data_IF_071078360609
#
_entry.id   IF_071078360609
#
_cell.length_a   1.000
_cell.length_b   1.000
_cell.length_c   1.000
_cell.angle_alpha   90.00
_cell.angle_beta   90.00
_cell.angle_gamma   90.00
#
_symmetry.space_group_name_H-M   'P 1'
#
loop_
_entity.id
_entity.type
_entity.pdbx_description
1 polymer ?
#
# COMPACT_ATOMS: atom_id res chain seq x y z
N UNK A 1 -13.36 19.04 18.64
CA UNK A 1 -12.21 18.70 17.83
C UNK A 1 -12.46 17.75 16.50
N UNK A 2 -12.03 18.43 15.67
CA UNK A 2 -11.76 17.35 14.36
C UNK A 2 -11.19 16.81 14.58
N UNK A 3 -11.82 15.13 14.27
CA UNK A 3 -10.99 13.92 14.68
C UNK A 3 -9.96 13.39 13.35
N UNK A 4 -10.65 14.73 12.39
CA UNK A 4 -9.61 14.13 11.03
C UNK A 4 -9.36 16.06 10.66
N UNK A 5 -7.74 15.67 10.08
CA UNK A 5 -7.33 16.64 9.43
C UNK A 5 -6.90 16.37 7.84
N UNK A 6 -7.23 17.12 7.04
CA UNK A 6 -7.22 17.22 5.24
C UNK A 6 -5.73 18.02 5.64
N UNK A 7 -4.61 17.50 4.78
CA UNK A 7 -3.55 18.14 4.42
C UNK A 7 -3.74 18.74 3.20
N UNK A 8 -3.59 19.83 2.31
CA UNK A 8 -3.02 20.08 0.98
C UNK A 8 -1.99 20.59 0.92
N UNK A 9 -1.43 20.72 -0.75
CA UNK A 9 -0.22 21.07 -0.77
C UNK A 9 -0.28 22.27 -0.72
N UNK A 10 -0.99 23.41 -1.52
CA UNK A 10 -1.08 24.92 -0.94
C UNK A 10 -2.27 25.46 -1.83
N UNK A 11 -2.69 26.87 -1.47
CA UNK A 11 -3.94 27.27 -2.12
C UNK A 11 -4.38 27.79 -3.41
N UNK A 12 -5.00 27.06 -3.82
CA UNK A 12 -5.34 27.31 -5.35
C UNK A 12 -5.77 28.75 -5.38
N UNK A 13 -6.10 29.39 -6.73
CA UNK A 13 -6.49 30.92 -7.16
C UNK A 13 -7.51 31.24 -6.31
N UNK A 14 -8.52 30.10 -6.69
CA UNK A 14 -10.09 30.33 -6.17
C UNK A 14 -9.90 30.68 -4.24
N UNK A 15 -9.34 29.50 -3.83
CA UNK A 15 -9.00 29.61 -1.98
C UNK A 15 -8.35 30.51 -1.99
N UNK A 16 -7.18 31.44 -2.12
CA UNK A 16 -6.50 32.86 -2.20
C UNK A 16 -7.77 34.23 -2.32
N UNK A 17 -8.77 33.98 -3.24
CA UNK A 17 -9.44 34.91 -3.25
C UNK A 17 -10.76 34.95 -2.25
N UNK A 18 -11.38 33.73 -1.96
CA UNK A 18 -12.05 33.39 -0.79
C UNK A 18 -11.72 33.15 0.43
N UNK A 19 -10.54 32.87 0.59
CA UNK A 19 -9.93 32.47 1.57
C UNK A 19 -10.19 31.43 2.34
N UNK A 20 -10.84 30.56 1.59
CA UNK A 20 -10.82 29.03 2.08
C UNK A 20 -10.49 28.45 1.43
N UNK A 21 -9.39 27.40 1.83
CA UNK A 21 -9.00 26.00 1.10
C UNK A 21 -9.87 24.50 0.65
N UNK A 22 -9.74 24.21 -0.63
CA UNK A 22 -10.83 23.87 -0.74
C UNK A 22 -12.04 24.23 -1.43
N UNK A 23 -12.07 25.30 -2.05
CA UNK A 23 -13.04 26.28 -2.86
C UNK A 23 -13.39 26.33 -4.04
N UNK A 24 -12.22 25.94 -5.24
CA UNK A 24 -12.24 25.86 -6.31
C UNK A 24 -12.60 24.47 -6.85
N UNK A 25 -12.69 24.22 -8.18
CA UNK A 25 -13.06 23.12 -8.72
C UNK A 25 -12.13 22.42 -8.22
N UNK A 26 -10.75 21.94 -7.65
CA UNK A 26 -10.29 20.85 -7.08
C UNK A 26 -10.94 20.70 -5.61
N UNK A 27 -11.42 21.72 -4.73
CA UNK A 27 -11.74 21.45 -4.00
C UNK A 27 -13.71 20.86 -3.77
N UNK A 28 -14.39 21.48 -4.98
CA UNK A 28 -15.81 20.55 -5.81
C UNK A 28 -15.42 18.75 -5.39
N UNK A 29 -14.57 18.60 -6.17
CA UNK A 29 -14.66 17.09 -6.27
C UNK A 29 -13.88 16.73 -5.12
N UNK A 30 -12.82 17.02 -4.20
CA UNK A 30 -12.69 16.86 -3.31
C UNK A 30 -14.36 16.52 -2.20
N UNK A 31 -15.07 17.53 -2.18
CA UNK A 31 -15.74 17.31 -1.15
C UNK A 31 -16.95 16.72 -1.68
N UNK A 32 -17.33 16.18 -3.00
CA UNK A 32 -17.85 15.38 -3.61
C UNK A 32 -17.89 14.07 -3.23
N UNK A 33 -16.29 13.88 -2.84
CA UNK A 33 -15.88 12.33 -2.85
C UNK A 33 -16.26 11.96 -1.21
N UNK A 34 -15.78 13.00 -0.57
CA UNK A 34 -15.51 12.98 1.19
C UNK A 34 -17.66 13.01 1.17
N UNK A 35 -18.31 13.20 0.95
CA UNK A 35 -19.66 13.69 1.46
C UNK A 35 -20.45 12.29 1.08
N UNK A 36 -19.44 11.48 -0.14
CA UNK A 36 -20.00 9.77 -0.31
C UNK A 36 -19.47 8.61 0.53
N UNK A 37 -18.99 9.31 1.62
CA UNK A 37 -18.19 8.93 2.64
C UNK A 37 -18.74 9.06 4.14
N UNK A 38 -19.46 9.82 4.04
CA UNK A 38 -19.62 10.60 5.07
C UNK A 38 -18.47 11.89 5.98
N UNK A 39 -17.55 12.34 5.16
CA UNK A 39 -16.86 12.94 5.94
C UNK A 39 -17.83 14.63 5.01
N UNK A 40 -17.45 16.03 5.82
CA UNK A 40 -18.15 16.89 5.80
C UNK A 40 -17.21 17.74 6.36
N UNK A 41 -17.40 19.17 5.51
CA UNK A 41 -16.69 20.22 6.08
C UNK A 41 -16.86 20.85 8.04
N UNK A 42 -17.77 20.13 8.17
CA UNK A 42 -17.76 20.25 10.09
C UNK A 42 -17.01 19.11 10.98
N UNK A 43 -16.58 18.05 10.34
CA UNK A 43 -16.40 17.10 10.95
C UNK A 43 -14.63 17.21 10.42
N UNK A 44 -14.25 17.76 9.29
CA UNK A 44 -12.67 17.90 8.62
C UNK A 44 -12.32 19.09 9.07
N UNK A 45 -10.67 19.16 9.82
CA UNK A 45 -9.91 20.83 9.31
C UNK A 45 -9.21 20.78 8.17
N UNK A 46 -9.13 21.94 7.24
CA UNK A 46 -8.11 21.66 6.41
C UNK A 46 -6.97 22.71 6.15
N UNK A 47 -5.85 21.91 5.92
CA UNK A 47 -4.47 22.52 6.90
C UNK A 47 -3.64 22.71 5.21
N UNK A 48 -2.60 23.67 5.05
CA UNK A 48 -2.19 23.72 3.66
C UNK A 48 -0.72 23.84 4.06
N UNK A 49 0.01 22.29 3.46
CA UNK A 49 1.64 22.19 3.79
C UNK A 49 2.53 23.95 3.35
N UNK A 50 2.07 24.44 3.04
CA UNK A 50 2.74 25.94 2.53
C UNK A 50 1.57 26.80 2.42
N UNK A 51 1.76 28.32 3.25
CA UNK A 51 0.61 29.21 2.91
C UNK A 51 0.33 29.99 1.50
N UNK A 52 1.33 29.84 0.87
CA UNK A 52 2.07 30.61 -0.67
C UNK A 52 1.47 29.73 -1.45
N UNK A 53 0.78 30.44 -2.55
CA UNK A 53 0.65 29.92 -4.35
C UNK A 53 2.19 29.83 -4.71
N UNK A 54 2.50 29.39 -5.33
CA UNK A 54 3.82 28.84 -5.88
C UNK A 54 3.45 29.84 -7.61
N UNK A 55 3.98 30.59 -8.14
CA UNK A 55 3.76 31.72 -9.53
C UNK A 55 3.43 30.40 -10.74
N UNK A 56 4.07 29.94 -11.04
CA UNK A 56 3.70 28.87 -12.18
C UNK A 56 2.13 27.76 -12.20
N UNK A 57 2.05 27.71 -10.14
CA UNK A 57 1.06 26.68 -9.73
C UNK A 57 1.51 25.10 -9.09
N UNK A 58 3.18 24.95 -9.76
CA UNK A 58 3.56 23.69 -9.74
C UNK A 58 5.10 23.86 -8.18
N UNK A 59 4.73 22.71 -7.72
CA UNK A 59 5.56 22.97 -6.64
C UNK A 59 7.08 23.13 -6.52
N UNK A 60 7.56 23.06 -8.41
CA UNK A 60 8.65 22.67 -8.46
C UNK A 60 9.71 24.40 -8.33
N UNK A 61 8.58 25.45 -8.36
CA UNK A 61 8.83 26.58 -8.31
C UNK A 61 9.80 27.44 -6.71
N UNK A 62 9.08 26.19 -6.07
CA UNK A 62 9.89 26.28 -4.92
C UNK A 62 10.51 25.04 -4.35
N UNK A 63 11.25 24.71 -5.24
CA UNK A 63 12.17 23.22 -5.47
C UNK A 63 13.78 24.23 -5.96
N UNK A 64 14.56 23.69 -5.42
CA UNK A 64 16.34 24.06 -5.72
C UNK A 64 16.92 22.64 -5.89
N UNK A 65 18.18 22.38 -6.09
CA UNK A 65 18.88 21.08 -6.55
C UNK A 65 19.67 21.02 -4.99
N UNK A 66 19.75 19.87 -4.50
CA UNK A 66 20.71 18.70 -3.59
C UNK A 66 21.82 19.99 -2.57
N UNK A 67 22.52 20.61 -3.85
CA UNK A 67 23.39 21.25 -3.30
C UNK A 67 23.34 22.46 -3.06
N UNK A 68 22.44 23.28 -3.43
CA UNK A 68 22.00 24.71 -2.81
C UNK A 68 20.84 24.78 -1.83
N UNK A 69 20.11 23.20 -2.06
CA UNK A 69 19.60 22.91 -0.48
C UNK A 69 20.27 22.89 0.78
N UNK A 70 21.74 21.94 0.94
CA UNK A 70 22.45 21.95 1.68
C UNK A 70 23.75 23.23 1.95
N UNK A 71 23.56 23.73 0.96
CA UNK A 71 24.39 25.36 1.31
C UNK A 71 23.41 26.46 1.31
N UNK A 72 22.12 26.40 1.87
CA UNK A 72 21.12 27.21 1.75
C UNK A 72 20.48 27.04 3.07
N UNK A 73 20.87 25.69 3.58
CA UNK A 73 20.11 25.37 4.96
C UNK A 73 20.49 26.00 6.45
N UNK A 74 22.05 26.52 6.59
CA UNK A 74 22.38 27.25 7.72
C UNK A 74 22.08 28.55 7.72
N UNK A 75 21.88 28.77 6.69
CA UNK A 75 20.98 30.96 6.30
C UNK A 75 19.38 30.88 6.77
N UNK A 76 18.92 29.62 6.80
CA UNK A 76 17.55 29.48 7.63
C UNK A 76 17.52 28.94 9.17
N UNK A 77 18.44 28.41 9.59
CA UNK A 77 18.30 27.95 11.13
C UNK A 77 18.30 26.57 10.83
N UNK A 78 18.69 25.81 9.70
CA UNK A 78 19.16 24.49 9.66
C UNK A 78 20.25 23.94 9.46
N UNK A 79 21.09 23.21 10.54
CA UNK A 79 22.98 22.94 10.61
C UNK A 79 22.91 22.19 9.56
N UNK A 80 22.29 21.40 8.72
CA UNK A 80 21.89 20.60 7.70
C UNK A 80 20.73 20.50 6.89
N UNK A 81 20.19 20.47 5.38
CA UNK A 81 19.31 20.29 5.36
C UNK A 81 18.65 18.67 5.65
N UNK A 82 17.34 18.79 6.56
CA UNK A 82 16.98 17.99 7.51
C UNK A 82 15.84 17.30 6.76
N UNK A 83 15.50 17.12 5.51
CA UNK A 83 14.17 16.61 4.55
C UNK A 83 15.04 15.70 3.76
N UNK A 84 14.17 14.34 2.85
CA UNK A 84 14.16 13.85 1.84
C UNK A 84 13.84 14.98 0.40
N UNK A 85 14.52 14.76 -0.76
CA UNK A 85 14.09 15.52 -1.58
C UNK A 85 12.44 14.93 -1.88
N UNK A 86 11.51 15.95 -2.66
CA UNK A 86 10.10 16.01 -3.33
C UNK A 86 9.99 15.23 -4.04
N UNK A 87 10.86 15.62 -5.32
CA UNK A 87 10.95 14.82 -6.33
C UNK A 87 12.45 14.48 -6.91
N UNK A 88 12.64 13.23 -8.13
CA UNK A 88 14.03 13.12 -7.97
C UNK A 88 15.21 14.92 -8.03
N UNK A 89 15.86 14.68 -7.75
CA UNK A 89 16.95 16.01 -7.91
C UNK A 89 16.20 17.11 -7.42
N UNK A 90 15.04 17.23 -6.64
CA UNK A 90 14.21 18.67 -6.20
C UNK A 90 13.78 18.51 -4.89
N UNK A 91 14.79 19.56 -4.01
CA UNK A 91 14.60 19.74 -2.42
C UNK A 91 13.75 21.04 -2.21
N UNK A 92 12.85 21.05 -1.38
CA UNK A 92 12.40 22.28 -0.90
C UNK A 92 13.10 23.42 -0.76
N UNK A 93 12.76 24.79 -1.29
CA UNK A 93 13.70 25.30 -0.82
C UNK A 93 13.54 25.60 0.87
N UNK A 94 14.78 26.13 1.50
CA UNK A 94 14.98 25.94 3.35
C UNK A 94 14.01 27.17 3.71
N UNK A 95 14.10 27.98 2.76
CA UNK A 95 12.97 29.24 3.54
C UNK A 95 11.56 28.64 3.79
N UNK A 96 11.19 27.96 3.25
CA UNK A 96 9.93 27.08 3.30
C UNK A 96 9.92 25.80 4.46
N UNK A 97 11.09 25.43 4.41
CA UNK A 97 10.91 24.77 5.65
C UNK A 97 10.10 24.76 6.78
N UNK A 98 10.51 25.92 7.89
CA UNK A 98 9.53 26.99 9.18
C UNK A 98 8.03 26.76 8.57
N UNK A 99 7.12 26.59 7.56
CA UNK A 99 6.21 26.31 7.44
C UNK A 99 5.91 24.85 7.07
N UNK A 100 6.53 23.99 7.11
CA UNK A 100 6.20 22.36 7.41
C UNK A 100 6.75 22.09 8.68
N UNK A 101 7.09 22.44 9.43
CA UNK A 101 7.99 22.98 11.15
C UNK A 101 6.50 23.41 11.55
N UNK A 102 6.13 24.39 11.58
CA UNK A 102 4.62 24.67 11.56
C UNK A 102 3.24 24.22 11.43
N UNK A 103 3.76 23.19 10.47
CA UNK A 103 2.37 22.33 9.90
C UNK A 103 2.26 21.55 10.89
N UNK A 104 3.70 20.85 11.15
CA UNK A 104 4.11 19.96 11.91
C UNK A 104 3.66 20.23 13.75
N UNK A 105 3.78 21.26 14.14
CA UNK A 105 3.32 21.42 15.14
C UNK A 105 2.10 21.82 15.68
N UNK A 106 1.67 22.55 14.51
CA UNK A 106 -0.04 22.43 14.56
C UNK A 106 -0.43 21.03 14.83
N UNK A 107 -0.56 20.11 13.89
CA UNK A 107 -1.35 18.27 13.65
C UNK A 107 -0.45 18.24 15.13
N UNK A 108 0.53 18.19 15.98
CA UNK A 108 1.23 17.74 17.10
C UNK A 108 0.47 18.24 18.17
N UNK A 109 0.22 19.51 18.11
CA UNK A 109 -1.12 19.94 19.29
C UNK A 109 -2.17 19.47 19.47
N UNK A 110 -3.15 19.43 17.84
CA UNK A 110 -4.60 19.39 17.50
C UNK A 110 -4.66 17.76 17.48
N UNK A 111 -3.55 16.43 18.10
CA UNK A 111 -3.80 15.27 17.85
C UNK A 111 -4.84 14.78 17.34
N UNK A 112 -4.97 14.76 16.44
CA UNK A 112 -6.19 14.29 15.47
C UNK A 112 -5.91 12.40 15.50
N UNK A 113 -7.00 11.63 15.49
CA UNK A 113 -6.75 10.38 15.30
C UNK A 113 -6.07 9.85 13.62
N UNK A 114 -6.23 11.12 13.02
CA UNK A 114 -6.20 11.04 11.38
C UNK A 114 -5.82 11.69 10.58
N UNK A 115 -4.48 11.95 10.12
CA UNK A 115 -4.63 12.63 8.76
C UNK A 115 -4.45 12.13 7.30
N UNK A 116 -5.16 13.15 6.52
CA UNK A 116 -5.34 12.52 5.39
C UNK A 116 -4.35 13.71 4.07
N UNK A 117 -3.46 13.04 3.59
CA UNK A 117 -2.41 13.99 2.69
C UNK A 117 -3.02 13.89 1.38
N UNK A 118 -3.70 14.92 0.71
CA UNK A 118 -3.40 14.73 -0.32
C UNK A 118 -2.77 15.37 -1.64
N UNK A 119 -2.27 14.14 -2.21
CA UNK A 119 -0.79 14.76 -2.97
C UNK A 119 0.68 14.08 -2.95
N UNK A 120 1.53 14.06 -3.34
CA UNK A 120 2.98 13.75 -3.24
C UNK A 120 3.90 14.41 -2.18
N UNK A 121 3.20 16.23 -2.14
CA UNK A 121 4.19 17.00 -1.74
C UNK A 121 3.39 16.83 0.44
N UNK A 122 1.66 16.85 -0.34
CA UNK A 122 1.57 16.73 1.44
C UNK A 122 2.24 15.67 2.24
N UNK A 123 1.71 14.02 1.51
CA UNK A 123 2.48 13.12 1.41
C UNK A 123 4.29 13.33 2.36
N UNK A 124 4.78 14.15 1.48
CA UNK A 124 6.16 14.04 2.09
C UNK A 124 6.27 15.01 3.46
N UNK A 125 5.20 16.00 3.11
CA UNK A 125 5.42 16.77 4.58
C UNK A 125 5.23 16.32 5.48
N UNK A 126 4.41 14.98 5.86
CA UNK A 126 4.03 14.19 6.99
C UNK A 126 4.62 12.89 7.04
N UNK A 127 5.21 12.46 5.96
CA UNK A 127 6.24 10.87 5.47
C UNK A 127 7.73 10.95 5.71
N UNK A 128 7.52 12.00 5.37
CA UNK A 128 9.40 12.59 4.58
C UNK A 128 9.63 11.84 3.38
N UNK A 129 8.39 11.55 2.71
CA UNK A 129 8.32 10.03 1.88
C UNK A 129 7.40 10.54 0.59
N UNK A 130 7.99 11.14 -1.02
CA UNK A 130 6.94 11.59 -2.00
C UNK A 130 6.38 10.53 -2.85
N UNK A 131 6.79 9.04 -2.55
CA UNK A 131 6.08 7.91 -3.60
C UNK A 131 4.34 7.47 -3.09
N UNK A 132 4.02 8.59 -2.88
CA UNK A 132 2.48 8.74 -3.45
C UNK A 132 1.53 7.21 -3.22
N UNK A 133 2.50 6.76 -4.98
CA UNK A 133 1.84 5.30 -5.44
C UNK A 133 1.79 4.54 -4.72
N UNK A 134 2.81 4.24 -3.79
CA UNK A 134 2.85 3.13 -2.96
C UNK A 134 2.52 3.42 -1.29
N UNK A 135 2.57 4.35 -1.39
CA UNK A 135 1.79 4.61 0.05
C UNK A 135 0.04 5.46 0.38
N UNK A 136 -0.58 5.51 -0.97
CA UNK A 136 -2.09 5.47 -1.16
C UNK A 136 -2.65 5.06 -0.34
N UNK A 137 -3.87 5.03 0.04
CA UNK A 137 -4.70 4.30 0.84
C UNK A 137 -4.38 3.38 1.75
N UNK A 138 -2.85 3.36 2.84
CA UNK A 138 -2.62 2.98 3.72
C UNK A 138 -2.57 3.65 5.04
N UNK A 139 -2.95 3.68 6.11
CA UNK A 139 -2.46 4.05 7.36
C UNK A 139 -0.99 3.87 7.86
N UNK A 140 -0.50 4.81 7.57
CA UNK A 140 1.04 4.86 8.14
C UNK A 140 1.22 5.72 8.99
N UNK A 141 2.45 5.43 10.17
CA UNK A 141 2.98 6.11 10.96
C UNK A 141 3.92 7.24 10.84
N UNK A 142 3.75 8.24 10.84
CA UNK A 142 4.31 9.50 10.88
C UNK A 142 5.36 9.03 11.78
N UNK A 143 6.63 9.37 10.89
CA UNK A 143 8.42 9.70 11.10
C UNK A 143 8.47 10.50 11.82
N UNK A 144 7.63 11.40 11.53
CA UNK A 144 8.07 13.09 12.30
C UNK A 144 6.64 13.60 13.20
N UNK A 145 6.02 13.12 13.67
CA UNK A 145 5.04 13.01 14.66
C UNK A 145 4.78 11.12 15.36
N UNK A 146 5.20 10.70 16.31
CA UNK A 146 5.09 9.92 17.33
C UNK A 146 3.83 9.85 17.09
N UNK A 147 3.22 8.66 16.98
CA UNK A 147 1.42 8.22 16.87
C UNK A 147 0.73 8.82 16.32
N UNK A 148 1.29 9.64 14.79
CA UNK A 148 0.10 10.11 14.33
C UNK A 148 0.08 8.98 12.96
N UNK A 149 -1.20 8.60 12.86
CA UNK A 149 -1.58 8.21 11.89
C UNK A 149 -1.66 9.20 10.60
N UNK A 150 -1.45 8.68 9.65
CA UNK A 150 -1.01 9.35 8.02
C UNK A 150 -1.97 8.18 6.83
N UNK A 151 -2.85 8.99 6.15
CA UNK A 151 -3.15 8.07 5.10
C UNK A 151 -2.96 9.18 3.95
N UNK A 152 -2.04 8.55 2.55
CA UNK A 152 -2.23 9.35 1.56
C UNK A 152 -2.96 8.97 0.88
N UNK A 153 -3.62 9.90 -0.61
CA UNK A 153 -4.29 10.08 -1.54
C UNK A 153 -3.92 10.68 -2.40
N UNK A 154 -4.66 10.74 -3.30
CA UNK A 154 -4.60 11.47 -4.95
C UNK A 154 -4.94 13.28 -4.44
N UNK A 155 -4.16 14.11 -5.15
CA UNK A 155 -4.85 15.41 -5.42
C UNK A 155 -6.19 15.30 -5.63
N UNK A 156 -7.07 15.96 -5.42
CA UNK A 156 -8.52 16.33 -6.78
C UNK A 156 -7.92 16.52 -7.88
N UNK A 157 -6.68 17.63 -8.25
CA UNK A 157 -6.12 17.68 -9.24
C UNK A 157 -5.45 16.71 -10.03
N UNK A 158 -5.42 15.79 -9.80
CA UNK A 158 -5.09 14.39 -10.63
C UNK A 158 -6.10 13.94 -11.10
N UNK A 159 -7.27 13.66 -10.45
CA UNK A 159 -8.64 13.21 -10.63
C UNK A 159 -9.32 14.35 -12.03
N UNK A 160 -9.15 15.67 -11.81
CA UNK A 160 -9.64 15.81 -12.85
C UNK A 160 -9.04 16.05 -14.75
N UNK A 161 -7.47 15.41 -14.34
CA UNK A 161 -6.85 15.48 -16.03
C UNK A 161 -7.04 13.47 -15.90
N UNK A 162 -7.16 12.44 -14.77
CA UNK A 162 -7.85 11.04 -15.17
C UNK A 162 -8.68 10.84 -14.67
N UNK A 163 -9.84 10.91 -14.91
CA UNK A 163 -10.89 10.46 -14.20
C UNK A 163 -10.98 9.13 -13.77
N UNK A 164 -10.32 8.13 -14.09
CA UNK A 164 -10.09 6.54 -13.25
C UNK A 164 -9.66 6.56 -12.34
N UNK A 165 -9.22 7.93 -11.48
CA UNK A 165 -8.45 7.79 -10.13
C UNK A 165 -9.14 8.27 -9.01
N UNK A 166 -10.80 8.89 -9.81
CA UNK A 166 -11.90 8.85 -8.73
C UNK A 166 -12.45 7.69 -7.95
N UNK A 167 -12.36 6.64 -8.74
CA UNK A 167 -12.59 5.59 -7.66
C UNK A 167 -11.55 5.03 -6.44
N UNK A 168 -10.28 4.81 -6.86
CA UNK A 168 -9.60 5.01 -6.47
C UNK A 168 -9.63 5.59 -5.10
N UNK A 169 -9.20 7.73 -5.34
CA UNK A 169 -9.38 8.06 -4.06
C UNK A 169 -10.89 8.31 -3.42
N UNK A 170 -11.97 7.46 -4.18
CA UNK A 170 -12.89 6.94 -2.86
C UNK A 170 -12.49 6.29 -2.28
N UNK A 171 -11.77 4.66 -2.26
CA UNK A 171 -12.09 3.77 -1.76
C UNK A 171 -11.17 4.10 -0.56
N UNK A 172 -9.58 5.24 -0.70
CA UNK A 172 -8.81 5.39 0.17
C UNK A 172 -9.63 6.14 1.25
N UNK A 173 -10.31 7.39 0.77
CA UNK A 173 -11.36 8.52 1.61
C UNK A 173 -12.20 7.13 2.80
N UNK A 174 -12.74 6.26 1.79
CA UNK A 174 -13.59 5.19 2.16
C UNK A 174 -13.05 4.28 3.95
N UNK A 175 -11.60 4.39 3.55
CA UNK A 175 -10.77 3.73 4.32
C UNK A 175 -10.31 4.60 5.47
N UNK A 176 -9.64 5.45 5.51
CA UNK A 176 -9.64 7.05 6.06
C UNK A 176 -11.14 6.99 6.85
N UNK A 177 -12.42 7.06 6.36
CA UNK A 177 -13.20 6.87 7.54
C UNK A 177 -13.59 6.03 8.42
N UNK A 178 -12.81 4.85 7.95
CA UNK A 178 -13.08 3.18 9.09
C UNK A 178 -11.49 4.36 9.81
N UNK A 179 -10.41 4.36 9.45
CA UNK A 179 -8.88 4.76 10.56
C UNK A 179 -9.44 5.37 11.42
N UNK A 180 -10.17 6.74 11.08
CA UNK A 180 -10.57 7.94 11.90
C UNK A 180 -11.69 7.46 13.23
N UNK A 181 -11.88 6.82 13.28
CA UNK A 181 -12.57 6.32 14.72
C UNK A 181 -11.46 5.96 15.80
N UNK A 182 -10.78 5.52 15.45
CA UNK A 182 -9.27 5.32 16.69
C UNK A 182 -8.07 5.86 16.12
N UNK A 183 -7.16 6.42 16.97
CA UNK A 183 -5.38 6.64 16.34
C UNK A 183 -4.52 5.65 16.43
N UNK A 184 -5.14 4.47 16.89
CA UNK A 184 -4.48 3.10 16.95
C UNK A 184 -4.08 2.89 15.21
N UNK A 185 -2.85 2.12 14.72
CA UNK A 185 -2.87 1.46 13.59
C UNK A 185 -2.90 0.17 13.81
N UNK A 186 -4.49 -0.72 13.28
CA UNK A 186 -4.69 -1.85 13.93
C UNK A 186 -4.18 -2.70 12.47
N UNK A 187 -3.06 -3.85 12.88
CA UNK A 187 -2.99 -4.79 12.05
C UNK A 187 -3.47 -5.86 12.06
N UNK A 188 -4.07 -6.52 11.18
CA UNK A 188 -4.51 -8.19 11.50
C UNK A 188 -3.27 -8.89 11.70
N UNK A 189 -3.02 -9.54 12.75
CA UNK A 189 -2.23 -10.52 12.94
C UNK A 189 -2.61 -11.90 11.89
N UNK A 190 -1.45 -12.55 11.61
CA UNK A 190 -1.02 -13.04 10.39
C UNK A 190 -0.15 -14.54 11.20
N UNK A 191 -0.58 -15.29 10.76
CA UNK A 191 0.11 -16.57 10.60
C UNK A 191 0.62 -17.39 9.66
N UNK A 192 1.78 -17.80 8.99
CA UNK A 192 2.58 -18.64 8.18
C UNK A 192 3.18 -19.76 9.01
N UNK A 193 2.29 -20.53 8.41
CA UNK A 193 3.08 -22.13 8.99
C UNK A 193 3.72 -22.81 7.64
N UNK A 194 5.37 -22.99 7.74
CA UNK A 194 5.92 -23.34 7.10
C UNK A 194 6.58 -24.68 7.04
N UNK A 195 6.31 -26.08 6.83
CA UNK A 195 6.91 -27.47 7.48
C UNK A 195 8.24 -27.36 7.19
N UNK A 196 8.69 -28.30 8.37
CA UNK A 196 10.57 -29.03 8.53
C UNK A 196 9.57 -29.95 8.51
N UNK A 197 8.96 -30.97 9.29
CA UNK A 197 8.62 -32.25 8.54
C UNK A 197 7.56 -32.43 8.30
N UNK A 198 7.53 -34.34 8.07
CA UNK A 198 6.39 -35.10 7.51
C UNK A 198 5.14 -34.76 8.60
N UNK A 199 4.93 -34.87 9.96
CA UNK A 199 4.58 -34.62 10.85
C UNK A 199 3.69 -33.42 10.34
N UNK A 200 4.20 -32.33 10.32
CA UNK A 200 3.92 -30.83 9.98
C UNK A 200 3.05 -31.02 8.45
N UNK A 201 4.00 -31.73 7.11
CA UNK A 201 2.76 -31.88 6.41
C UNK A 201 1.81 -32.14 6.55
N UNK A 202 1.27 -33.74 7.33
CA UNK A 202 0.18 -34.65 7.84
C UNK A 202 -0.91 -33.37 8.70
N UNK A 203 -0.21 -32.45 9.38
CA UNK A 203 -1.16 -31.51 10.01
C UNK A 203 -1.52 -30.20 9.04
N UNK A 204 -1.11 -29.96 8.22
CA UNK A 204 -1.41 -28.89 7.12
C UNK A 204 -2.66 -29.69 6.68
N UNK A 205 -2.11 -30.66 6.24
CA UNK A 205 -3.02 -31.92 5.26
C UNK A 205 -4.34 -31.39 6.06
N UNK A 206 -4.60 -32.24 7.61
CA UNK A 206 -5.92 -32.00 7.81
C UNK A 206 -6.37 -30.50 7.80
N UNK A 207 -5.03 -29.88 8.11
CA UNK A 207 -6.08 -28.35 7.96
C UNK A 207 -6.48 -27.68 6.57
N UNK A 208 -5.86 -28.19 5.66
CA UNK A 208 -6.37 -27.72 4.47
C UNK A 208 -7.48 -28.34 4.03
N UNK A 209 -7.79 -29.88 3.96
CA UNK A 209 -9.20 -31.00 3.73
C UNK A 209 -10.47 -30.62 4.55
N UNK A 210 -9.87 -29.70 5.87
CA UNK A 210 -10.66 -28.99 6.46
C UNK A 210 -11.66 -28.14 6.25
N UNK A 211 -11.20 -27.49 5.20
CA UNK A 211 -11.80 -25.94 4.27
C UNK A 211 -12.68 -26.38 3.39
N UNK A 212 -13.21 -25.63 2.84
CA UNK A 212 -14.37 -26.21 2.01
C UNK A 212 -13.94 -25.45 0.59
N UNK A 213 -13.28 -23.77 1.24
CA UNK A 213 -12.13 -23.36 0.21
C UNK A 213 -10.89 -22.55 0.70
N UNK A 214 -9.90 -22.08 -0.31
CA UNK A 214 -8.65 -22.13 0.03
C UNK A 214 -8.19 -21.09 -1.29
N UNK A 215 -6.96 -20.45 -0.94
CA UNK A 215 -6.49 -19.76 -1.60
C UNK A 215 -5.21 -20.57 -1.97
N UNK A 216 -4.87 -20.53 -3.47
CA UNK A 216 -3.43 -20.82 -3.99
C UNK A 216 -3.01 -19.85 -5.16
N UNK A 217 -1.21 -19.96 -4.21
CA UNK A 217 -0.53 -19.53 -5.23
C UNK A 217 0.44 -19.93 -5.04
N UNK A 218 1.56 -19.97 -6.25
CA UNK A 218 2.88 -20.38 -6.24
C UNK A 218 4.20 -18.99 -6.76
N UNK A 219 5.29 -19.30 -6.31
CA UNK A 219 7.03 -19.05 -6.72
C UNK A 219 7.60 -19.67 -7.63
N UNK A 220 7.77 -18.87 -8.11
CA UNK A 220 8.85 -19.73 -9.57
C UNK A 220 10.08 -19.09 -9.62
N UNK A 221 11.00 -19.71 -9.79
CA UNK A 221 12.55 -19.36 -10.38
C UNK A 221 13.29 -20.31 -11.58
N UNK A 222 14.06 -19.93 -12.39
CA UNK A 222 14.34 -20.67 -13.32
C UNK A 222 13.54 -21.88 -14.01
N UNK A 223 12.08 -21.48 -13.89
CA UNK A 223 11.27 -22.57 -14.79
C UNK A 223 10.81 -23.65 -13.67
N UNK A 224 11.42 -23.22 -12.40
CA UNK A 224 11.01 -24.60 -11.28
C UNK A 224 9.99 -23.99 -10.09
N UNK A 225 8.87 -24.60 -9.66
CA UNK A 225 8.33 -24.31 -8.72
C UNK A 225 9.16 -23.99 -7.07
N UNK A 226 9.18 -23.49 -6.90
CA UNK A 226 10.00 -23.35 -5.51
C UNK A 226 9.00 -23.10 -4.32
N UNK A 227 8.06 -22.68 -4.38
CA UNK A 227 6.98 -23.20 -3.37
C UNK A 227 5.44 -23.15 -3.65
N UNK A 228 4.92 -23.38 -2.76
CA UNK A 228 3.10 -23.39 -3.22
C UNK A 228 2.85 -22.70 -1.98
N UNK A 229 1.74 -21.80 -2.11
CA UNK A 229 1.07 -21.10 -0.93
C UNK A 229 -0.43 -21.43 -0.56
N UNK A 230 -0.74 -21.87 0.27
CA UNK A 230 -2.35 -22.05 0.59
C UNK A 230 -2.69 -21.10 1.81
N UNK A 231 -3.90 -20.92 1.77
CA UNK A 231 -4.53 -19.66 2.70
C UNK A 231 -6.14 -19.94 2.90
N UNK A 232 -6.02 -20.51 4.14
CA UNK A 232 -7.77 -20.84 4.24
C UNK A 232 -8.44 -19.60 4.81
N UNK A 233 -7.57 -18.63 5.16
CA UNK A 233 -8.45 -17.50 5.84
C UNK A 233 -7.09 -16.02 5.87
N UNK A 234 -8.23 -14.69 5.93
CA UNK A 234 -7.53 -13.81 5.87
C UNK A 234 -5.89 -13.49 6.98
N UNK A 235 -5.85 -14.48 7.71
CA UNK A 235 -5.42 -14.76 9.10
C UNK A 235 -4.49 -16.13 8.99
N UNK A 236 -4.59 -16.62 8.35
CA UNK A 236 -3.89 -18.00 8.42
C UNK A 236 -3.25 -18.56 6.93
N UNK A 237 -1.82 -18.79 6.60
CA UNK A 237 -1.28 -19.71 5.53
C UNK A 237 -0.36 -20.31 5.81
N UNK A 238 -0.28 -21.37 4.04
CA UNK A 238 0.80 -22.15 4.88
C UNK A 238 1.41 -22.56 3.55
N UNK A 239 3.09 -22.04 3.66
CA UNK A 239 3.50 -22.34 2.56
C UNK A 239 4.68 -23.30 2.67
N UNK A 240 4.45 -24.63 1.55
CA UNK A 240 5.15 -25.50 1.33
C UNK A 240 6.02 -25.44 0.53
N UNK A 241 7.90 -24.84 1.36
CA UNK A 241 8.66 -25.11 0.20
C UNK A 241 9.26 -26.49 -0.56
N UNK A 242 9.89 -25.99 -1.66
CA UNK A 242 10.13 -27.15 -2.41
C UNK A 242 11.53 -26.72 -2.40
N UNK A 243 12.52 -25.52 -2.53
CA UNK A 243 13.77 -25.35 -2.80
C UNK A 243 14.15 -24.11 -1.62
N UNK A 244 15.23 -24.21 -1.30
CA UNK A 244 15.96 -23.52 0.07
C UNK A 244 17.15 -22.79 -0.25
N UNK A 245 17.33 -21.67 -0.81
CA UNK A 245 18.70 -21.03 -1.86
C UNK A 245 19.49 -20.79 -0.27
N UNK A 246 19.67 -20.91 0.45
CA UNK A 246 20.70 -20.87 1.48
C UNK A 246 21.60 -22.25 1.46
N UNK A 247 20.73 -23.32 0.79
CA UNK A 247 21.55 -24.54 0.86
C UNK A 247 22.37 -24.51 -0.69
N UNK A 248 23.34 -25.39 -0.39
CA UNK A 248 24.23 -25.60 -1.67
C UNK A 248 23.23 -26.81 -2.94
N UNK A 249 22.93 -27.19 -2.36
CA UNK A 249 21.94 -28.19 -3.35
C UNK A 249 20.41 -27.14 -3.70
N UNK A 250 20.24 -26.66 -3.21
CA UNK A 250 19.11 -25.81 -3.16
C UNK A 250 17.34 -26.77 -2.98
N UNK A 251 17.97 -27.89 -2.03
CA UNK A 251 16.71 -28.58 -1.96
C UNK A 251 16.41 -28.29 -0.34
N UNK A 252 14.94 -27.85 -0.06
CA UNK A 252 14.10 -27.68 0.88
C UNK A 252 14.47 -29.18 1.76
N UNK A 253 14.06 -30.44 1.16
CA UNK A 253 13.49 -31.86 1.40
C UNK A 253 14.84 -32.36 1.19
N UNK A 254 14.79 -33.65 2.03
CA UNK A 254 15.23 -35.10 1.32
C UNK A 254 14.67 -35.75 0.05
N UNK A 255 15.05 -36.11 -0.74
CA UNK A 255 14.15 -36.68 -2.01
C UNK A 255 13.02 -37.13 -1.59
N UNK A 256 13.10 -37.97 -0.47
CA UNK A 256 11.70 -38.64 -0.19
C UNK A 256 10.87 -37.87 0.74
N UNK A 257 10.74 -37.21 1.11
CA UNK A 257 10.26 -36.04 1.66
C UNK A 257 9.96 -35.15 0.62
N UNK A 258 10.37 -34.79 -0.37
CA UNK A 258 10.11 -33.60 -1.76
C UNK A 258 8.60 -34.76 -2.18
N UNK A 259 9.11 -35.82 -2.87
CA UNK A 259 7.68 -36.61 -2.90
C UNK A 259 6.33 -36.67 -2.44
N UNK A 260 6.86 -36.83 -0.99
CA UNK A 260 5.71 -37.08 0.49
C UNK A 260 5.07 -35.19 -0.45
N UNK A 261 5.96 -34.22 -0.11
CA UNK A 261 5.15 -32.60 -0.51
C UNK A 261 4.44 -32.84 -1.58
N UNK A 262 5.15 -33.04 -2.61
CA UNK A 262 4.21 -32.87 -4.24
C UNK A 262 3.42 -33.65 -4.53
N UNK A 263 3.08 -34.84 -3.36
CA UNK A 263 1.70 -35.87 -3.64
C UNK A 263 0.75 -34.94 -2.76
N UNK A 264 0.79 -34.13 -1.66
CA UNK A 264 0.14 -33.60 -0.91
C UNK A 264 -0.07 -32.47 -1.52
N UNK A 265 0.67 -31.86 -1.99
CA UNK A 265 0.16 -30.16 -3.00
C UNK A 265 -1.04 -31.35 -4.12
N UNK A 266 -0.74 -32.61 -4.96
CA UNK A 266 -1.27 -32.31 -5.65
C UNK A 266 -2.91 -33.10 -5.12
N UNK A 267 -2.65 -33.69 -4.11
CA UNK A 267 -4.32 -34.23 -3.19
C UNK A 267 -5.24 -33.31 -3.05
N UNK A 268 -4.54 -31.89 -2.89
CA UNK A 268 -5.25 -30.67 -2.56
C UNK A 268 -5.32 -30.01 -3.83
N UNK A 269 -4.60 -30.25 -4.85
CA UNK A 269 -5.23 -29.26 -6.03
C UNK A 269 -6.28 -30.00 -6.70
N UNK A 270 -6.35 -31.18 -6.72
CA UNK A 270 -7.02 -31.89 -7.11
C UNK A 270 -8.77 -32.41 -6.56
N UNK A 271 -8.43 -31.94 -5.57
CA UNK A 271 -9.77 -32.15 -4.17
C UNK A 271 -10.60 -31.22 -5.53
N UNK A 272 -12.05 -32.05 -5.60
CA UNK A 272 -13.14 -30.74 -6.35
C UNK A 272 -13.88 -30.31 -5.46
N UNK A 273 -14.30 -31.01 -4.29
CA UNK A 273 -14.52 -30.11 -3.16
C UNK A 273 -14.16 -28.90 -2.48
N UNK A 274 -12.59 -28.84 -2.47
CA UNK A 274 -12.40 -27.57 -1.92
C UNK A 274 -12.35 -26.25 -3.11
N UNK A 275 -12.82 -25.67 -2.82
CA UNK A 275 -12.88 -24.26 -4.21
C UNK A 275 -11.37 -23.78 -3.90
N UNK A 276 -10.73 -23.43 -4.66
CA UNK A 276 -9.85 -22.64 -5.22
C UNK A 276 -10.03 -21.28 -6.23
N UNK A 277 -9.73 -20.67 -5.31
CA UNK A 277 -9.42 -18.79 -5.23
C UNK A 277 -7.77 -18.77 -5.93
N UNK A 278 -7.53 -17.92 -6.76
CA UNK A 278 -6.40 -17.46 -7.44
C UNK A 278 -6.23 -15.70 -7.65
N UNK A 279 -5.17 -15.71 -8.12
CA UNK A 279 -4.96 -14.10 -8.89
C UNK A 279 -3.83 -14.36 -9.83
N UNK A 280 -4.66 -13.91 -10.92
CA UNK A 280 -4.62 -14.70 -12.60
C UNK A 280 -4.15 -15.74 -12.74
N UNK A 281 -5.08 -16.67 -12.48
CA UNK A 281 -4.62 -18.48 -11.60
C UNK A 281 -4.32 -19.08 -12.95
N UNK A 282 -3.94 -18.62 -14.22
CA UNK A 282 -3.63 -18.87 -15.57
C UNK A 282 -2.46 -19.95 -15.25
N UNK A 283 -1.66 -18.65 -14.56
CA UNK A 283 -0.15 -18.98 -14.30
C UNK A 283 0.24 -20.39 -13.52
N UNK A 284 -0.64 -20.03 -12.50
CA UNK A 284 -0.23 -21.61 -11.45
C UNK A 284 -0.45 -22.60 -11.80
N UNK A 285 -2.00 -22.66 -12.53
CA UNK A 285 -2.95 -24.19 -13.33
C UNK A 285 -1.81 -24.24 -14.63
N UNK A 286 -1.19 -23.24 -15.54
CA UNK A 286 -0.20 -24.15 -16.46
C UNK A 286 1.30 -24.45 -15.66
N UNK A 287 1.96 -23.72 -14.43
CA UNK A 287 3.03 -24.45 -13.91
C UNK A 287 3.23 -25.74 -13.34
N UNK A 288 1.63 -25.88 -12.65
CA UNK A 288 1.48 -26.95 -11.43
C UNK A 288 1.16 -28.04 -12.95
N UNK A 289 0.72 -27.68 -13.92
CA UNK A 289 0.52 -29.08 -15.20
C UNK A 289 2.06 -29.64 -15.75
N UNK A 290 2.24 -27.90 -15.97
CA UNK A 290 3.89 -28.97 -16.78
C UNK A 290 5.11 -29.33 -15.97
N UNK A 291 5.12 -28.62 -15.07
CA UNK A 291 6.39 -29.50 -13.66
C UNK A 291 5.83 -30.87 -13.27
N UNK A 292 4.93 -30.80 -12.55
CA UNK A 292 4.34 -32.03 -12.05
C UNK A 292 2.95 -32.62 -12.73
N UNK A 293 2.64 -32.35 -13.47
CA UNK A 293 1.20 -33.06 -14.07
C UNK A 293 -0.06 -33.07 -13.09
N UNK A 294 -0.36 -32.08 -12.32
CA UNK A 294 -1.08 -31.48 -11.26
C UNK A 294 -2.13 -30.93 -12.16
N UNK A 295 -3.26 -31.55 -11.63
CA UNK A 295 -4.76 -30.81 -12.24
C UNK A 295 -5.01 -30.01 -11.46
N UNK A 296 -5.42 -28.78 -11.56
CA UNK A 296 -5.77 -27.51 -10.71
C UNK A 296 -7.57 -27.44 -10.64
N UNK A 297 -8.56 -28.81 -9.75
CA UNK A 297 -9.83 -28.70 -9.81
C UNK A 297 -10.50 -27.94 -8.43
N UNK A 298 -11.55 -27.29 -9.01
CA UNK A 298 -12.40 -26.42 -7.93
C UNK A 298 -11.75 -25.24 -8.16
N UNK A 299 -11.36 -24.77 -9.04
CA UNK A 299 -11.09 -23.58 -9.29
C UNK A 299 -12.59 -22.66 -9.60
N UNK A 300 -12.64 -21.86 -8.91
CA UNK A 300 -14.25 -21.12 -9.09
C UNK A 300 -13.78 -19.39 -8.94
N UNK A 301 -12.14 -19.00 -8.46
CA UNK A 301 -12.69 -17.47 -8.34
C UNK A 301 -11.25 -16.83 -8.69
N UNK A 302 -10.98 -15.86 -10.04
CA UNK A 302 -9.69 -15.08 -9.96
C UNK A 302 -9.99 -13.81 -9.66
N UNK A 303 -9.06 -13.58 -8.76
CA UNK A 303 -9.24 -12.05 -8.46
C UNK A 303 -8.94 -10.93 -9.49
N UNK A 304 -7.86 -11.16 -10.32
CA UNK A 304 -8.21 -10.33 -11.38
C UNK A 304 -9.05 -10.41 -12.28
N UNK A 305 -9.70 -11.45 -12.93
CA UNK A 305 -11.10 -11.49 -13.29
C UNK A 305 -11.70 -10.94 -12.94
N UNK A 306 -12.28 -11.28 -11.47
CA UNK A 306 -13.43 -10.31 -11.09
C UNK A 306 -13.02 -8.68 -10.90
N UNK A 307 -11.89 -8.37 -10.44
CA UNK A 307 -11.58 -7.16 -10.54
C UNK A 307 -11.38 -6.21 -12.03
N UNK A 308 -10.57 -6.95 -12.92
CA UNK A 308 -11.32 -6.66 -14.19
C UNK A 308 -13.16 -5.88 -14.70
N UNK A 309 -13.77 -7.46 -14.46
CA UNK A 309 -15.23 -7.04 -14.83
C UNK A 309 -15.46 -5.44 -13.67
N UNK A 310 -15.35 -5.63 -12.50
CA UNK A 310 -15.45 -4.21 -12.45
C UNK A 310 -15.34 -2.99 -12.72
N UNK A 311 -14.03 -2.73 -12.65
CA UNK A 311 -12.79 -1.96 -13.28
C UNK A 311 -12.06 -2.23 -14.25
N UNK A 312 -12.39 -2.16 -15.86
CA UNK A 312 -11.82 -2.87 -16.75
C UNK A 312 -10.49 -1.83 -16.95
N UNK A 313 -10.81 -0.85 -16.73
CA UNK A 313 -9.36 0.27 -17.07
C UNK A 313 -8.57 0.47 -15.74
N UNK A 314 -8.85 -0.22 -14.68
CA UNK A 314 -7.58 0.13 -13.55
C UNK A 314 -6.87 -0.98 -13.80
N UNK A 315 -5.81 -1.14 -12.54
CA UNK A 315 -4.30 -1.88 -13.01
C UNK A 315 -4.67 -3.35 -12.56
N UNK A 316 -4.64 -4.66 -12.68
CA UNK A 316 -5.15 -5.53 -12.19
C UNK A 316 -4.10 -6.21 -10.90
N UNK A 317 -2.47 -5.72 -10.83
CA UNK A 317 -1.58 -6.19 -10.05
C UNK A 317 -2.46 -6.71 -8.58
N UNK A 318 -1.54 -7.74 -7.97
CA UNK A 318 -1.95 -8.06 -6.49
C UNK A 318 -2.05 -6.91 -5.49
N UNK A 319 -1.04 -6.41 -5.69
CA UNK A 319 -0.39 -5.18 -4.75
C UNK A 319 -1.56 -3.88 -5.27
N UNK A 320 -2.06 -3.56 -6.40
CA UNK A 320 -2.82 -2.71 -6.72
C UNK A 320 -4.21 -3.04 -6.42
N UNK A 321 -4.53 -4.40 -6.31
CA UNK A 321 -5.93 -4.69 -5.90
C UNK A 321 -5.99 -4.82 -3.89
N UNK A 322 -4.79 -5.36 -3.50
CA UNK A 322 -4.41 -5.12 -2.01
C UNK A 322 -5.00 -3.68 -0.96
N UNK A 323 -3.99 -2.70 -2.28
CA UNK A 323 -4.33 -1.05 -1.99
C UNK A 323 -5.56 -0.62 -2.14
N UNK A 324 -6.93 -1.12 -2.88
CA UNK A 324 -7.83 -0.63 -2.73
C UNK A 324 -8.89 -1.71 -2.47
N UNK A 325 -8.61 -2.89 -2.12
CA UNK A 325 -9.64 -3.50 -1.23
C UNK A 325 -9.53 -4.24 0.28
N UNK A 326 -8.34 -3.79 0.58
CA UNK A 326 -7.63 -4.19 1.63
C UNK A 326 -6.60 -2.93 2.51
N UNK A 327 -6.63 -3.55 4.19
CA UNK A 327 -5.89 -2.00 4.83
C UNK A 327 -4.21 -2.72 4.65
N UNK A 328 -3.70 -3.71 3.80
CA UNK A 328 -2.91 -3.80 3.77
C UNK A 328 -1.57 -2.63 2.78
N UNK A 329 -0.24 -2.16 3.44
CA UNK A 329 0.61 -2.13 2.70
C UNK A 329 0.86 -2.62 1.34
N UNK A 330 1.45 -1.38 0.47
CA UNK A 330 1.87 -2.38 -0.95
C UNK A 330 3.30 -2.99 -0.57
N UNK A 331 2.79 -4.39 -1.42
CA UNK A 331 3.56 -5.59 -1.10
C UNK A 331 5.15 -5.34 -2.05
N UNK A 332 5.15 -4.65 -3.05
CA UNK A 332 6.24 -4.31 -3.63
C UNK A 332 7.22 -3.96 -3.02
N UNK A 333 6.88 -2.74 -1.64
CA UNK A 333 7.74 -2.64 -0.86
C UNK A 333 8.41 -3.36 0.29
N UNK A 334 8.01 -4.62 0.34
CA UNK A 334 8.84 -5.55 1.77
C UNK A 334 9.35 -5.65 1.03
N UNK A 335 9.06 -6.27 -0.49
CA UNK A 335 10.30 -7.46 -1.64
C UNK A 335 11.36 -6.41 -1.50
N UNK A 336 11.40 -5.16 -1.43
CA UNK A 336 12.76 -4.39 -2.32
C UNK A 336 13.11 -4.31 -0.55
N UNK A 337 13.04 -4.57 0.56
CA UNK A 337 13.53 -4.66 1.40
C UNK A 337 14.39 -5.92 2.08
N UNK A 338 14.06 -6.96 1.79
CA UNK A 338 14.53 -8.39 1.62
C UNK A 338 15.78 -8.05 0.37
N UNK A 339 16.06 -7.75 -0.74
CA UNK A 339 16.90 -7.36 -1.53
C UNK A 339 18.02 -6.62 -1.57
N UNK A 340 17.87 -6.23 -0.12
CA UNK A 340 18.81 -4.79 0.50
C UNK A 340 19.34 -5.79 1.42
N UNK A 341 18.61 -6.93 2.24
CA UNK A 341 19.26 -7.31 3.59
C UNK A 341 20.49 -8.43 2.94
N UNK A 342 20.05 -8.64 1.73
CA UNK A 342 21.01 -9.99 1.15
C UNK A 342 21.98 -9.32 0.44
N UNK A 343 22.43 -8.32 0.46
CA UNK A 343 23.75 -7.86 0.09
C UNK A 343 24.49 -7.16 0.78
#
# INVERSE_FOLDING_TARGET
>A
MADIIVVTEFPGKTDLATGQLLSGATGRIFWELAEEVGLTKHNISVLPVISSRPGSGKIEDFCICKKDAEREAPLWGYPSYPRTFIKTGKYLHPRLLKEVDRLIETISSLRPNLVICLGSFATWALLDNSKLTSLRGTATESPLIPGLKVIPTFHPVTIIREWSQRVIAGADLMKATREAEFPEIVRPKRTVYVPETREDLDWIEKMLFASSRLTLDIETKNNQITCVGFATSPSEAYCIPITDGRKPDWNYWSRADEVYAIKLIKKICEEPRIKKGLQNGVYDIQYLWWIWGIKTMGFTDDSLIMHHSLYSELPKSLGFMGSVYTNEASWKLMRKWEEKEVK
#
